data_IF_100461481370
#
_entry.id   IF_100461481370
#
_cell.length_a   1.000
_cell.length_b   1.000
_cell.length_c   1.000
_cell.angle_alpha   90.00
_cell.angle_beta   90.00
_cell.angle_gamma   90.00
#
_symmetry.space_group_name_H-M   'P 1'
#
loop_
_entity.id
_entity.type
_entity.pdbx_description
1 polymer ?
#
# COMPACT_ATOMS: atom_id res chain seq x y z
N UNK A 1 13.61 -14.21 4.89
CA UNK A 1 13.43 -14.38 5.94
C UNK A 1 13.37 -12.96 7.05
N UNK A 2 12.91 -11.75 6.49
CA UNK A 2 13.14 -10.97 7.24
C UNK A 2 11.91 -9.87 7.34
N UNK A 3 10.77 -10.05 5.98
CA UNK A 3 9.75 -9.45 5.98
C UNK A 3 8.31 -10.32 6.72
N UNK A 4 8.80 -10.92 7.38
CA UNK A 4 8.12 -11.49 8.24
C UNK A 4 8.21 -11.09 10.14
N UNK A 5 9.34 -11.25 10.04
CA UNK A 5 9.88 -10.35 11.28
C UNK A 5 9.30 -8.31 11.54
N UNK A 6 9.62 -7.90 9.87
CA UNK A 6 9.20 -6.84 9.99
C UNK A 6 7.36 -6.61 10.18
N UNK A 7 7.16 -7.69 9.35
CA UNK A 7 5.08 -7.30 9.50
C UNK A 7 5.11 -7.85 11.31
N UNK A 8 5.75 -8.41 12.05
CA UNK A 8 5.20 -9.12 13.52
C UNK A 8 5.32 -7.73 14.34
N UNK A 9 6.75 -6.89 13.99
CA UNK A 9 6.96 -6.11 14.89
C UNK A 9 5.76 -4.33 14.66
N UNK A 10 5.22 -4.44 13.26
CA UNK A 10 4.35 -3.48 12.64
C UNK A 10 3.59 -3.90 13.17
N UNK A 11 2.89 -5.08 13.39
CA UNK A 11 1.74 -5.41 14.19
C UNK A 11 1.57 -5.34 15.39
N UNK A 12 2.68 -5.70 16.44
CA UNK A 12 2.94 -5.62 17.61
C UNK A 12 3.05 -3.89 17.95
N UNK A 13 3.72 -3.02 16.98
CA UNK A 13 3.60 -2.17 17.42
C UNK A 13 2.74 -1.08 16.93
N UNK A 14 1.73 -1.50 16.23
CA UNK A 14 0.36 -0.90 16.01
C UNK A 14 -0.57 -1.31 16.83
N UNK A 15 -0.94 -2.36 17.34
CA UNK A 15 -1.60 -3.18 17.98
C UNK A 15 -1.56 -2.12 19.26
N UNK A 16 -0.36 -1.43 20.29
CA UNK A 16 0.44 -0.99 21.02
C UNK A 16 -0.88 0.63 20.60
N UNK A 17 -0.36 1.17 19.63
CA UNK A 17 -0.43 2.28 19.38
C UNK A 17 -2.60 2.61 19.49
N UNK A 18 -3.16 1.41 19.00
CA UNK A 18 -4.64 1.34 18.54
C UNK A 18 -4.95 1.14 19.79
N UNK A 19 -4.57 0.66 20.82
CA UNK A 19 -5.07 0.92 22.31
C UNK A 19 -5.61 1.50 22.87
N UNK A 20 -5.11 2.83 21.98
CA UNK A 20 -5.03 4.43 23.33
C UNK A 20 -6.25 5.14 22.17
N UNK A 21 -6.21 4.49 21.06
CA UNK A 21 -7.59 4.71 20.28
C UNK A 21 -8.83 4.53 20.83
N UNK A 22 -9.68 5.55 20.46
CA UNK A 22 -11.24 4.88 20.43
C UNK A 22 -11.57 4.56 19.36
N UNK A 23 -12.59 3.58 19.29
CA UNK A 23 -13.27 2.93 17.99
C UNK A 23 -14.45 3.84 17.48
N UNK A 24 -14.04 4.20 16.56
CA UNK A 24 -14.76 5.38 15.43
C UNK A 24 -15.58 4.61 14.48
N UNK A 25 -17.48 4.53 14.37
CA UNK A 25 -18.25 3.52 13.71
C UNK A 25 -17.57 4.13 12.04
N UNK A 26 -17.26 5.40 11.88
CA UNK A 26 -17.20 6.14 10.46
C UNK A 26 -15.92 6.19 10.58
N UNK A 27 -14.87 6.31 8.93
CA UNK A 27 -13.88 6.85 8.41
C UNK A 27 -14.03 7.49 7.74
N UNK A 28 -13.57 8.98 8.20
CA UNK A 28 -13.74 10.01 7.37
C UNK A 28 -12.65 10.05 6.32
N UNK A 29 -13.19 10.58 5.25
CA UNK A 29 -12.02 10.74 3.85
C UNK A 29 -10.48 11.56 4.13
N UNK A 30 -10.45 12.52 5.34
CA UNK A 30 -9.14 12.89 5.72
C UNK A 30 -8.40 11.56 6.63
N UNK A 31 -9.04 11.18 7.19
CA UNK A 31 -8.71 9.27 7.76
C UNK A 31 -7.98 8.86 6.80
N UNK A 32 -8.65 8.33 6.27
CA UNK A 32 -8.65 7.33 5.27
C UNK A 32 -7.41 7.88 3.83
N UNK A 33 -7.21 9.21 3.88
CA UNK A 33 -6.43 9.62 2.82
C UNK A 33 -5.35 9.93 3.51
N UNK A 34 -5.12 10.23 5.01
CA UNK A 34 -3.83 10.55 5.67
C UNK A 34 -2.43 9.23 5.17
N UNK A 35 -1.33 10.35 5.02
CA UNK A 35 -0.06 9.37 4.09
C UNK A 35 0.18 8.70 5.52
N UNK A 36 0.45 7.41 4.87
CA UNK A 36 0.79 6.17 5.98
C UNK A 36 2.63 6.09 5.59
N UNK A 37 3.17 7.19 6.72
CA UNK A 37 5.11 7.12 6.64
C UNK A 37 5.88 6.29 7.48
N UNK A 38 6.32 5.20 7.24
CA UNK A 38 7.35 4.32 7.77
C UNK A 38 8.71 4.64 7.24
N UNK A 39 9.22 4.38 8.20
CA UNK A 39 10.86 4.42 7.80
C UNK A 39 11.55 2.88 7.55
N UNK A 40 12.49 2.42 7.00
CA UNK A 40 13.34 1.82 6.60
C UNK A 40 14.82 1.78 6.39
N UNK A 41 15.66 0.84 7.31
CA UNK A 41 16.71 0.71 6.45
C UNK A 41 17.02 -0.35 5.58
N UNK A 42 17.69 -0.35 4.46
CA UNK A 42 18.13 -1.19 3.73
C UNK A 42 19.52 -1.96 4.34
N UNK A 43 18.74 -3.62 4.73
CA UNK A 43 19.46 -4.39 5.41
C UNK A 43 20.19 -5.48 4.75
N UNK A 44 21.47 -5.93 4.88
CA UNK A 44 21.89 -7.04 4.15
C UNK A 44 20.57 -8.37 3.24
N UNK A 45 19.91 -8.48 4.49
CA UNK A 45 18.52 -9.29 4.08
C UNK A 45 17.78 -8.59 3.01
N UNK A 46 17.54 -7.56 2.87
CA UNK A 46 16.95 -6.58 1.86
C UNK A 46 17.61 -6.59 0.77
N UNK A 47 18.89 -6.75 0.27
CA UNK A 47 20.12 -6.63 -0.72
C UNK A 47 19.58 -8.18 -1.49
N UNK A 48 19.74 -7.97 -2.70
CA UNK A 48 19.72 -9.32 -4.09
C UNK A 48 21.07 -9.26 -4.45
N UNK A 49 21.09 -9.72 -5.77
CA UNK A 49 22.82 -9.59 -6.09
C UNK A 49 23.12 -8.74 -7.06
N UNK A 50 22.79 -7.49 -6.71
CA UNK A 50 22.79 -6.25 -7.17
C UNK A 50 23.20 -5.38 -6.40
N UNK A 51 23.98 -4.37 -6.39
CA UNK A 51 24.36 -3.81 -5.68
C UNK A 51 23.09 -1.91 -5.29
N UNK A 52 22.06 -2.60 -5.41
CA UNK A 52 20.95 -1.79 -5.16
C UNK A 52 19.69 -2.80 -4.48
N UNK A 53 18.72 -1.88 -3.84
CA UNK A 53 17.76 -2.39 -3.80
C UNK A 53 16.90 -3.48 -4.86
N UNK A 54 16.55 -4.94 -4.96
CA UNK A 54 16.07 -5.55 -5.66
C UNK A 54 14.32 -4.88 -6.29
N UNK A 55 13.99 -4.98 -7.09
CA UNK A 55 12.39 -4.57 -6.71
C UNK A 55 11.49 -5.27 -6.83
N UNK A 56 11.30 -6.53 -6.31
CA UNK A 56 10.74 -7.02 -5.36
C UNK A 56 10.70 -6.38 -4.05
N UNK A 57 11.38 -6.04 -3.44
CA UNK A 57 11.54 -5.77 -1.97
C UNK A 57 11.08 -4.22 -2.07
N UNK A 58 10.89 -3.16 -2.99
CA UNK A 58 10.04 -2.14 -2.92
C UNK A 58 8.66 -2.98 -2.75
N UNK A 59 7.97 -3.85 -3.52
CA UNK A 59 6.80 -4.18 -3.40
C UNK A 59 6.28 -4.62 -2.12
N UNK A 60 7.15 -5.45 -1.38
CA UNK A 60 7.58 -5.57 -0.19
C UNK A 60 6.93 -4.51 1.16
N UNK A 61 8.03 -3.59 0.73
CA UNK A 61 7.72 -2.61 1.44
C UNK A 61 6.01 -1.37 1.56
N UNK A 62 5.37 -1.61 0.23
CA UNK A 62 4.36 -1.15 -0.02
C UNK A 62 3.46 -2.22 0.72
N UNK A 63 3.32 -3.36 0.84
CA UNK A 63 2.63 -4.51 1.25
C UNK A 63 2.46 -4.59 2.80
N UNK A 64 3.47 -3.66 3.46
CA UNK A 64 3.95 -3.65 4.80
C UNK A 64 3.03 -2.22 5.24
N UNK A 65 3.08 -1.25 3.89
CA UNK A 65 2.84 0.05 4.34
C UNK A 65 0.70 0.04 4.38
N UNK A 66 0.88 -0.89 3.07
CA UNK A 66 -0.94 -0.98 2.38
C UNK A 66 -1.51 -1.58 3.94
N UNK A 67 -1.10 -2.76 4.53
CA UNK A 67 -1.56 -3.52 5.45
C UNK A 67 -1.53 -2.96 6.90
N UNK A 68 -0.32 -2.09 6.79
CA UNK A 68 -0.80 -1.03 8.33
C UNK A 68 -2.07 -0.37 8.27
N UNK A 69 -2.03 0.60 7.25
CA UNK A 69 -3.12 1.22 6.99
C UNK A 69 -4.37 0.69 6.94
N UNK A 70 -4.68 -0.90 6.42
CA UNK A 70 -6.17 -1.33 6.43
C UNK A 70 -6.38 -1.95 7.47
N UNK A 71 -5.27 -2.22 8.65
CA UNK A 71 -5.89 -2.54 9.94
C UNK A 71 -5.95 -1.64 11.13
N UNK A 72 -5.50 -0.78 10.69
CA UNK A 72 -5.92 0.79 11.57
C UNK A 72 -7.19 1.00 11.00
N UNK A 73 -7.81 0.99 9.89
CA UNK A 73 -9.04 1.49 9.38
C UNK A 73 -10.45 0.19 9.76
N UNK A 74 -9.77 -0.76 9.67
CA UNK A 74 -10.37 -2.22 10.77
C UNK A 74 -10.83 -1.85 11.83
N UNK A 75 -9.50 -2.03 12.58
CA UNK A 75 -9.69 -1.36 13.97
C UNK A 75 -10.72 -0.64 14.35
N UNK A 76 -10.79 0.89 13.92
CA UNK A 76 -11.40 1.56 14.00
C UNK A 76 -13.09 1.37 13.57
N UNK A 77 -13.28 0.44 12.50
CA UNK A 77 -14.67 0.35 12.10
C UNK A 77 -15.07 -0.98 13.22
N UNK A 78 -14.32 -1.79 13.54
CA UNK A 78 -14.39 -2.53 14.41
C UNK A 78 -14.54 -4.45 13.41
N UNK A 79 -14.23 -4.10 12.39
CA UNK A 79 -13.97 -5.02 11.62
C UNK A 79 -12.99 -6.10 11.65
N UNK A 80 -13.12 -7.17 11.43
CA UNK A 80 -12.57 -8.13 11.80
C UNK A 80 -12.45 -9.30 10.34
N UNK A 81 -10.65 -9.55 10.49
CA UNK A 81 -10.51 -10.55 9.18
C UNK A 81 -10.86 -10.17 7.51
N UNK A 82 -10.80 -8.37 7.62
CA UNK A 82 -10.91 -7.89 6.14
C UNK A 82 -9.42 -7.93 5.81
N UNK A 83 -9.15 -8.82 4.10
CA UNK A 83 -7.88 -8.98 3.31
C UNK A 83 -7.76 -8.20 2.26
N UNK A 84 -6.69 -8.50 1.93
CA UNK A 84 -6.66 -7.47 0.40
C UNK A 84 -5.96 -8.07 -0.63
N UNK A 85 -6.36 -8.00 -2.15
CA UNK A 85 -5.70 -8.60 -2.87
C UNK A 85 -5.51 -8.04 -3.64
N UNK A 86 -3.61 -8.10 -4.54
CA UNK A 86 -3.41 -6.89 -5.50
C UNK A 86 -4.31 -7.21 -7.00
N UNK A 87 -4.50 -6.24 -7.65
CA UNK A 87 -5.16 -6.43 -9.04
C UNK A 87 -4.05 -5.99 -10.40
N UNK A 88 -3.20 -5.09 -9.54
CA UNK A 88 -2.48 -4.10 -10.47
C UNK A 88 -1.41 -3.72 -9.99
N UNK A 89 -0.21 -3.31 -10.19
CA UNK A 89 0.80 -2.94 -9.52
C UNK A 89 2.01 -2.18 -10.78
N UNK A 90 2.23 -1.29 -10.30
CA UNK A 90 3.03 -0.76 -11.21
C UNK A 90 3.87 0.40 -10.39
N UNK A 91 5.73 0.41 -10.80
CA UNK A 91 6.89 0.76 -10.02
C UNK A 91 7.38 1.44 -11.42
N UNK A 92 7.63 3.26 -11.38
CA UNK A 92 8.97 4.11 -11.71
C UNK A 92 9.88 4.26 -10.85
N UNK A 93 10.58 3.54 -11.63
CA UNK A 93 12.51 3.71 -10.42
C UNK A 93 13.18 4.44 -10.94
N UNK A 94 13.62 5.76 -9.99
CA UNK A 94 14.16 7.35 -10.76
C UNK A 94 15.51 6.53 -10.60
N UNK A 95 15.77 6.55 -9.16
CA UNK A 95 17.28 6.28 -8.39
C UNK A 95 17.73 4.86 -7.67
N UNK A 96 18.57 4.53 -7.89
CA UNK A 96 18.93 3.26 -6.97
C UNK A 96 19.19 3.78 -5.38
N UNK A 97 18.38 2.46 -4.53
CA UNK A 97 18.60 2.67 -3.10
C UNK A 97 19.30 1.59 -3.09
N UNK A 98 20.82 2.44 -2.10
CA UNK A 98 21.53 1.49 -1.66
C UNK A 98 21.82 0.98 -0.33
N UNK A 99 22.45 0.19 -0.03
CA UNK A 99 23.09 -0.80 1.14
C UNK A 99 23.19 0.63 2.24
N UNK A 100 22.09 0.17 3.46
CA UNK A 100 22.35 0.99 4.45
C UNK A 100 21.27 2.23 4.62
N UNK A 101 21.45 2.60 3.46
CA UNK A 101 19.94 4.03 2.97
C UNK A 101 18.97 3.92 4.24
N UNK A 102 18.92 4.88 4.79
CA UNK A 102 17.19 4.96 5.30
C UNK A 102 16.85 5.43 4.54
N UNK A 103 15.39 4.98 4.35
CA UNK A 103 14.36 4.97 2.99
C UNK A 103 13.39 5.68 4.14
N UNK A 104 12.45 6.81 3.32
CA UNK A 104 11.39 6.92 3.49
C UNK A 104 10.22 7.01 2.59
N UNK A 105 9.09 5.09 2.89
CA UNK A 105 8.36 4.96 2.18
C UNK A 105 7.05 5.61 2.90
N UNK A 106 6.25 6.40 1.85
CA UNK A 106 5.02 7.06 2.17
C UNK A 106 4.18 6.53 0.98
N UNK A 107 2.81 6.25 1.65
CA UNK A 107 1.73 5.29 0.81
C UNK A 107 0.27 6.29 0.99
N UNK A 108 -0.33 7.11 0.39
CA UNK A 108 -1.71 7.50 0.44
C UNK A 108 -2.65 6.54 -0.38
N UNK A 109 -3.49 6.86 0.25
CA UNK A 109 -5.33 6.31 -0.78
C UNK A 109 -5.28 7.57 -1.43
N UNK A 110 -4.98 7.31 -2.97
CA UNK A 110 -5.25 8.42 -3.76
C UNK A 110 -6.83 8.09 -4.34
N UNK A 111 -7.28 7.05 -4.66
CA UNK A 111 -8.96 6.77 -4.91
C UNK A 111 -9.21 5.59 -4.80
N UNK A 112 -10.60 5.47 -5.06
CA UNK A 112 -11.42 4.17 -5.45
C UNK A 112 -12.30 4.31 -6.00
N UNK A 113 -13.24 3.13 -6.41
CA UNK A 113 -14.30 3.18 -7.60
C UNK A 113 -15.10 2.25 -6.66
N UNK A 114 -16.26 1.73 -7.17
CA UNK A 114 -17.28 0.06 -6.74
C UNK A 114 -16.40 -0.70 -6.83
N UNK A 115 -14.86 -1.21 -6.62
CA UNK A 115 -14.41 -2.39 -6.38
C UNK A 115 -13.29 -2.17 -5.70
N UNK A 116 -12.29 -1.50 -6.11
CA UNK A 116 -11.00 -1.02 -6.03
C UNK A 116 -10.65 -0.16 -5.31
N UNK A 117 -9.37 -0.32 -4.35
CA UNK A 117 -8.65 0.88 -3.77
C UNK A 117 -7.28 1.12 -4.22
N UNK A 118 -6.79 2.24 -4.72
CA UNK A 118 -6.01 3.11 -5.22
C UNK A 118 -4.89 3.49 -4.39
N UNK A 119 -3.57 2.85 -4.25
CA UNK A 119 -2.97 4.28 -3.43
C UNK A 119 -1.61 4.26 -4.50
N UNK A 120 -1.17 5.53 -4.03
CA UNK A 120 0.02 5.55 -4.87
C UNK A 120 1.17 5.80 -3.39
N UNK A 121 2.75 5.29 -3.52
CA UNK A 121 3.78 4.63 -2.67
C UNK A 121 4.79 5.71 -3.10
N UNK A 122 5.20 6.23 -2.54
CA UNK A 122 7.00 7.39 -2.75
C UNK A 122 7.49 7.02 -1.97
N UNK A 123 8.90 6.51 -2.52
CA UNK A 123 10.22 5.99 -1.77
C UNK A 123 10.91 7.22 -2.17
N UNK A 124 11.93 7.80 -0.48
CA UNK A 124 12.51 9.01 -0.31
C UNK A 124 13.69 8.20 0.06
N UNK A 125 14.62 8.78 0.24
CA UNK A 125 15.93 8.75 0.84
C UNK A 125 16.71 10.27 0.93
N UNK A 126 17.16 10.57 1.75
CA UNK A 126 17.78 12.41 2.14
C UNK A 126 16.56 13.03 1.60
N UNK A 127 15.02 12.84 1.39
CA UNK A 127 14.11 13.91 0.63
C UNK A 127 14.02 13.82 -0.56
N UNK A 128 14.72 13.16 -1.41
CA UNK A 128 15.27 13.01 -2.87
C UNK A 128 13.96 11.76 -3.29
N UNK A 129 13.65 12.17 -4.16
CA UNK A 129 12.78 10.78 -4.93
C UNK A 129 13.39 9.94 -5.04
N UNK A 130 13.55 8.72 -5.30
CA UNK A 130 14.21 7.64 -5.32
C UNK A 130 12.96 6.37 -6.75
N UNK A 131 11.91 6.69 -5.59
CA UNK A 131 10.47 5.93 -7.14
C UNK A 131 9.18 6.47 -6.45
N UNK A 132 8.48 5.89 -7.23
CA UNK A 132 7.15 5.94 -7.28
C UNK A 132 6.50 4.58 -7.51
N UNK A 133 5.43 4.10 -6.60
CA UNK A 133 4.35 3.03 -7.30
C UNK A 133 3.11 3.02 -7.30
N UNK A 134 2.33 2.82 -7.87
CA UNK A 134 0.81 2.48 -7.97
C UNK A 134 0.28 1.40 -7.66
N UNK A 135 -0.24 1.22 -6.89
CA UNK A 135 -1.15 -0.35 -6.05
C UNK A 135 -2.19 -0.02 -6.02
N UNK A 136 -3.12 -0.68 -6.81
CA UNK A 136 -4.79 -1.37 -7.18
C UNK A 136 -5.06 -3.01 -6.30
N UNK A 137 -6.23 -2.52 -5.84
CA UNK A 137 -6.26 -3.87 -4.74
C UNK A 137 -8.39 -3.62 -4.89
N UNK A 138 -8.00 -5.15 -4.42
CA UNK A 138 -9.63 -5.59 -3.64
C UNK A 138 -9.58 -6.18 -2.65
N UNK A 139 -10.19 -5.52 -1.93
CA UNK A 139 -10.70 -5.76 -0.49
C UNK A 139 -11.44 -7.74 -0.43
N UNK A 140 -10.82 -8.32 0.67
CA UNK A 140 -11.99 -9.43 0.63
C UNK A 140 -12.20 -10.22 1.86
N UNK A 141 -12.98 -10.63 2.67
CA UNK A 141 -13.50 -11.30 3.22
C UNK A 141 -13.52 -12.89 3.26
N UNK A 142 -13.93 -13.78 4.61
CA UNK A 142 -14.65 -15.31 3.89
C UNK A 142 -15.53 -15.24 3.18
N UNK A 143 -16.17 -14.46 2.81
CA UNK A 143 -17.44 -14.39 1.74
C UNK A 143 -17.02 -14.56 0.52
N UNK A 144 -15.72 -13.36 0.42
CA UNK A 144 -15.20 -13.22 -0.77
C UNK A 144 -14.98 -11.74 -1.32
N UNK A 145 -15.23 -10.94 -2.14
CA UNK A 145 -14.41 -9.86 -3.28
C UNK A 145 -15.37 -8.96 -2.09
N UNK A 146 -15.22 -8.10 -1.44
CA UNK A 146 -15.83 -6.48 -0.59
C UNK A 146 -15.47 -5.64 -1.85
N UNK A 147 -16.88 -4.77 -1.61
CA UNK A 147 -16.32 -3.43 -1.96
C UNK A 147 -16.01 -1.89 -0.69
N UNK A 148 -14.97 -0.96 -1.16
CA UNK A 148 -14.76 0.15 -0.45
C UNK A 148 -15.71 0.20 0.09
N UNK A 149 -17.06 0.64 -0.06
CA UNK A 149 -17.87 0.99 1.05
C UNK A 149 -18.02 -0.05 2.41
N UNK A 150 -17.69 -1.39 2.41
CA UNK A 150 -16.89 -1.42 4.14
C UNK A 150 -16.06 -0.98 4.59
N UNK A 151 -15.65 0.43 4.07
CA UNK A 151 -14.46 1.11 4.85
C UNK A 151 -14.89 2.62 4.78
N UNK A 152 -16.00 3.06 4.47
CA UNK A 152 -16.84 4.21 4.36
C UNK A 152 -16.57 4.80 3.21
N UNK A 153 -15.63 4.51 1.98
CA UNK A 153 -15.26 4.76 0.81
C UNK A 153 -16.48 5.13 -0.41
N UNK A 154 -17.43 5.50 -0.28
CA UNK A 154 -18.87 5.93 -0.90
C UNK A 154 -18.30 6.68 -2.11
N UNK A 155 -19.04 6.37 -2.86
CA UNK A 155 -19.15 6.84 -4.15
C UNK A 155 -17.72 6.45 -4.99
N UNK A 156 -17.58 7.17 -6.03
CA UNK A 156 -15.73 6.90 -7.01
C UNK A 156 -15.26 8.15 -6.63
N UNK A 157 -14.15 7.80 -6.80
CA UNK A 157 -13.44 9.39 -5.93
C UNK A 157 -11.96 8.55 -6.83
N UNK A 158 -11.77 9.63 -8.26
CA UNK A 158 -10.74 9.46 -9.38
C UNK A 158 -10.26 10.24 -9.47
N UNK A 159 -9.00 10.49 -9.99
CA UNK A 159 -7.91 11.04 -10.84
C UNK A 159 -7.31 10.83 -11.99
N UNK A 160 -6.86 11.56 -13.13
CA UNK A 160 -6.51 11.34 -14.16
C UNK A 160 -5.21 10.68 -14.28
N UNK A 161 -4.51 9.96 -13.23
CA UNK A 161 -3.70 9.07 -12.94
C UNK A 161 -3.97 7.66 -13.31
N UNK A 162 -5.27 7.54 -11.86
CA UNK A 162 -6.37 6.45 -12.15
C UNK A 162 -7.22 5.98 -13.19
N UNK A 163 -7.60 6.99 -13.70
CA UNK A 163 -8.38 6.56 -15.18
C UNK A 163 -7.17 5.72 -16.14
N UNK A 164 -5.99 7.31 -16.67
CA UNK A 164 -5.19 6.74 -17.58
C UNK A 164 -4.51 5.43 -17.34
N UNK A 165 -4.15 5.02 -16.10
CA UNK A 165 -3.39 3.68 -15.51
C UNK A 165 -4.41 2.27 -15.62
N UNK A 166 -6.00 2.80 -15.17
CA UNK A 166 -6.91 1.41 -15.62
C UNK A 166 -7.52 1.48 -17.24
N UNK A 167 -7.25 2.26 -18.28
CA UNK A 167 -7.16 2.31 -19.50
C UNK A 167 -6.26 1.18 -20.10
N UNK A 168 -4.85 1.46 -19.21
CA UNK A 168 -3.72 1.00 -19.62
C UNK A 168 -3.63 -0.46 -19.15
N UNK A 169 -4.37 -0.63 -18.49
CA UNK A 169 -4.41 -2.13 -17.31
C UNK A 169 -5.51 -3.25 -18.24
N UNK A 170 -6.46 -2.31 -19.39
CA UNK A 170 -7.67 -2.69 -20.47
C UNK A 170 -7.02 -3.08 -21.48
N UNK A 171 -6.08 -1.97 -22.01
CA UNK A 171 -4.87 -2.63 -22.94
C UNK A 171 -3.95 -3.25 -22.69
N UNK A 172 -3.70 -3.84 -22.06
CA UNK A 172 -2.23 -5.12 -21.38
C UNK A 172 -3.04 -6.00 -21.39
N UNK A 173 -4.46 -6.60 -21.43
CA UNK A 173 -5.27 -7.64 -20.87
C UNK A 173 -6.11 -8.08 -22.27
N UNK A 174 -6.52 -7.08 -23.42
CA UNK A 174 -6.80 -7.00 -24.48
C UNK A 174 -5.86 -7.32 -25.67
N UNK A 175 -4.34 -7.15 -25.38
CA UNK A 175 -3.70 -7.19 -26.17
C UNK A 175 -3.45 -8.30 -26.45
N UNK A 176 -3.71 -8.70 -28.15
CA UNK A 176 -3.88 -10.16 -28.60
C UNK A 176 -2.16 -10.75 -28.13
N UNK A 177 -1.98 -11.88 -28.02
CA UNK A 177 -0.62 -12.91 -27.68
C UNK A 177 -0.25 -12.89 -29.42
N UNK A 178 0.45 -12.39 -29.81
CA UNK A 178 0.92 -12.78 -31.27
C UNK A 178 2.06 -14.31 -31.21
#
# INVERSE_FOLDING_TARGET
MNMLIRFFIMVSLLKQQLKQQTANEHLSVETLTKPIVRHYRGLPHDMGFRDHLPNYRYLSFIELNITKWLMACCHQKGIKNLGWIIAMQEMVYLKEIKFLNKMTVNSTLVGWDKKYVYFETRFLVKNQLMGVGMTKFVLNDKKGKCAPEILDMTGEQTNEVIVSWNQHQVAIKSAETK
#
